data_IF_362450395597
#
_entry.id   IF_362450395597
#
_cell.length_a   1.000
_cell.length_b   1.000
_cell.length_c   1.000
_cell.angle_alpha   90.00
_cell.angle_beta   90.00
_cell.angle_gamma   90.00
#
_symmetry.space_group_name_H-M   'P 1'
#
loop_
_entity.id
_entity.type
_entity.pdbx_description
1 polymer ?
#
# COMPACT_ATOMS: atom_id res chain seq x y z
N UNK A 1 6.26 -4.65 -9.11
CA UNK A 1 5.72 -5.32 -9.39
C UNK A 1 5.31 -4.73 -10.82
N UNK A 2 4.89 -5.45 -11.84
CA UNK A 2 4.70 -4.93 -13.31
C UNK A 2 3.81 -4.60 -13.20
N UNK A 3 3.52 -3.67 -13.97
CA UNK A 3 2.08 -2.64 -13.96
C UNK A 3 0.36 -3.26 -14.32
N UNK A 4 1.06 -4.08 -15.61
CA UNK A 4 -0.12 -4.93 -15.53
C UNK A 4 -0.56 -6.07 -14.60
N UNK A 5 0.30 -6.47 -13.69
CA UNK A 5 -0.31 -7.51 -12.47
C UNK A 5 -0.66 -6.22 -11.08
N UNK A 6 -0.03 -5.45 -11.18
CA UNK A 6 -1.02 -4.66 -10.28
C UNK A 6 -2.39 -4.06 -10.46
N UNK A 7 -2.37 -3.81 -11.70
CA UNK A 7 -4.19 -3.92 -12.59
C UNK A 7 -4.77 -5.17 -12.60
N UNK A 8 -4.22 -6.47 -12.67
CA UNK A 8 -4.85 -7.42 -12.52
C UNK A 8 -5.29 -7.43 -10.84
N UNK A 9 -4.60 -6.91 -9.93
CA UNK A 9 -4.70 -7.33 -8.51
C UNK A 9 -6.23 -6.20 -8.09
N UNK A 10 -5.44 -5.12 -8.94
CA UNK A 10 -6.77 -3.95 -8.47
C UNK A 10 -8.28 -4.11 -8.80
N UNK A 11 -8.05 -4.92 -10.53
CA UNK A 11 -9.59 -4.95 -10.69
C UNK A 11 -9.72 -6.55 -10.03
N UNK A 12 -9.24 -7.43 -9.63
CA UNK A 12 -10.06 -8.31 -8.30
C UNK A 12 -9.95 -8.41 -7.08
N UNK A 13 -9.44 -7.05 -6.32
CA UNK A 13 -9.42 -6.51 -5.41
C UNK A 13 -11.19 -5.87 -5.07
N UNK A 14 -11.28 -4.99 -6.42
CA UNK A 14 -12.97 -4.25 -6.89
C UNK A 14 -13.60 -5.34 -6.75
N UNK A 15 -13.57 -6.31 -7.95
CA UNK A 15 -14.58 -7.77 -7.96
C UNK A 15 -14.31 -8.59 -6.01
N UNK A 16 -13.85 -8.42 -5.72
CA UNK A 16 -14.04 -9.06 -4.23
C UNK A 16 -15.09 -8.22 -3.00
N UNK A 17 -14.89 -7.04 -3.15
CA UNK A 17 -15.73 -5.94 -2.44
C UNK A 17 -16.89 -6.01 -3.17
N UNK A 18 -17.17 -5.89 -4.36
CA UNK A 18 -18.37 -6.06 -4.87
C UNK A 18 -19.39 -7.06 -4.30
N UNK A 19 -18.28 -8.58 -4.66
CA UNK A 19 -19.31 -9.87 -3.70
C UNK A 19 -19.56 -9.59 -2.78
N UNK A 20 -19.05 -8.59 -1.61
CA UNK A 20 -19.43 -8.82 -0.43
C UNK A 20 -19.92 -7.65 -0.08
N UNK A 21 -20.39 -6.70 -0.48
CA UNK A 21 -21.33 -5.38 -0.88
C UNK A 21 -22.46 -6.17 -1.41
N UNK A 22 -22.65 -7.08 -2.70
CA UNK A 22 -24.34 -7.47 -2.93
C UNK A 22 -24.53 -9.34 -2.82
N UNK A 23 -23.97 -9.41 -1.93
CA UNK A 23 -23.85 -10.55 -1.22
C UNK A 23 -24.18 -11.74 -2.46
N UNK A 24 -24.04 -11.46 -3.46
CA UNK A 24 -24.08 -12.40 -4.96
C UNK A 24 -23.68 -13.66 -4.88
N UNK A 25 -22.26 -14.24 -4.17
CA UNK A 25 -21.49 -15.66 -3.66
C UNK A 25 -21.86 -15.74 -2.27
N UNK A 26 -21.78 -16.88 -1.88
CA UNK A 26 -21.37 -17.35 -0.34
C UNK A 26 -20.17 -16.80 -0.58
N UNK A 27 -19.73 -16.56 1.20
CA UNK A 27 -18.91 -15.91 1.48
C UNK A 27 -17.20 -16.89 1.62
N UNK A 28 -17.41 -17.92 2.02
CA UNK A 28 -16.77 -19.16 1.59
C UNK A 28 -16.44 -19.20 0.23
N UNK A 29 -17.24 -18.66 -1.14
CA UNK A 29 -16.34 -18.82 -2.22
C UNK A 29 -15.73 -17.47 -2.69
N UNK A 30 -16.09 -16.56 -2.00
CA UNK A 30 -15.28 -15.27 -1.85
C UNK A 30 -14.21 -15.04 -1.14
N UNK A 31 -13.86 -15.89 0.12
CA UNK A 31 -12.74 -16.65 0.58
C UNK A 31 -11.55 -16.42 -0.62
N UNK A 32 -12.09 -17.53 -1.40
CA UNK A 32 -11.11 -18.21 -2.38
C UNK A 32 -10.64 -16.92 -3.52
N UNK A 33 -11.38 -16.29 -3.62
CA UNK A 33 -10.66 -14.93 -4.85
C UNK A 33 -9.72 -14.30 -3.67
N UNK A 34 -10.14 -14.04 -2.60
CA UNK A 34 -9.23 -13.65 -1.34
C UNK A 34 -7.82 -14.24 -1.17
N UNK A 35 -7.95 -14.95 -0.91
CA UNK A 35 -6.28 -16.20 -1.08
C UNK A 35 -6.14 -15.81 -2.45
N UNK A 36 -6.74 -16.48 -3.56
CA UNK A 36 -5.76 -15.38 -4.56
C UNK A 36 -5.08 -14.19 -4.45
N UNK A 37 -6.05 -13.05 -4.22
CA UNK A 37 -5.69 -12.14 -4.37
C UNK A 37 -4.25 -11.96 -3.29
N UNK A 38 -4.13 -12.33 -2.30
CA UNK A 38 -3.13 -12.29 -1.29
C UNK A 38 -1.83 -12.97 -1.65
N UNK A 39 -1.82 -14.33 -2.13
CA UNK A 39 -1.11 -14.80 -3.05
C UNK A 39 -0.93 -13.75 -4.42
N UNK A 40 -1.34 -13.60 -5.14
CA UNK A 40 -0.63 -12.51 -6.17
C UNK A 40 -0.26 -10.97 -5.62
N UNK A 41 -0.14 -10.94 -4.25
CA UNK A 41 0.00 -9.71 -4.30
C UNK A 41 1.88 -10.02 -3.14
N UNK A 42 1.96 -11.72 -2.66
CA UNK A 42 2.80 -11.86 -1.78
C UNK A 42 2.36 -11.47 -0.33
N UNK A 43 1.22 -11.04 -0.09
CA UNK A 43 0.91 -10.95 1.57
C UNK A 43 0.53 -11.91 2.17
N UNK A 44 1.66 -12.40 3.15
CA UNK A 44 1.61 -13.25 3.93
C UNK A 44 0.77 -13.45 4.76
N UNK A 45 0.31 -12.26 5.69
CA UNK A 45 -0.76 -12.24 6.54
C UNK A 45 -2.34 -12.85 6.00
N UNK A 46 -2.26 -11.75 4.45
CA UNK A 46 -3.61 -12.47 4.01
C UNK A 46 -3.68 -13.78 3.49
N UNK A 47 -2.42 -14.77 3.22
CA UNK A 47 -2.24 -15.99 2.37
C UNK A 47 -2.85 -16.92 4.23
N UNK A 48 -2.28 -16.72 5.17
CA UNK A 48 -2.82 -17.59 6.34
C UNK A 48 -3.93 -17.20 6.86
N UNK A 49 -4.58 -15.81 6.80
CA UNK A 49 -6.00 -14.77 7.23
C UNK A 49 -6.86 -16.27 6.21
N UNK A 50 -6.85 -16.19 4.96
CA UNK A 50 -7.98 -16.58 4.12
C UNK A 50 -7.49 -18.10 3.89
N UNK A 51 -6.52 -18.80 3.96
CA UNK A 51 -6.01 -20.17 4.31
C UNK A 51 -6.51 -20.76 5.41
N UNK A 52 -6.70 -20.26 7.05
CA UNK A 52 -7.21 -20.46 8.08
C UNK A 52 -9.01 -20.79 7.68
N UNK A 53 -9.38 -19.52 6.96
CA UNK A 53 -10.61 -19.04 6.99
C UNK A 53 -11.60 -20.32 6.22
N UNK A 54 -10.70 -21.03 4.91
CA UNK A 54 -10.94 -21.86 4.21
C UNK A 54 -10.68 -23.15 4.70
N UNK A 55 -9.83 -23.80 5.35
CA UNK A 55 -9.22 -25.11 5.86
C UNK A 55 -9.20 -24.95 7.30
N UNK A 56 -9.51 -23.98 7.96
CA UNK A 56 -9.75 -24.48 9.26
C UNK A 56 -8.61 -23.98 10.05
N UNK A 57 -8.43 -23.53 11.17
CA UNK A 57 -7.26 -22.87 12.14
C UNK A 57 -6.69 -23.88 12.98
N UNK A 58 -5.44 -24.19 12.96
CA UNK A 58 -4.90 -25.00 13.43
C UNK A 58 -4.88 -25.09 14.59
N UNK A 59 -4.95 -26.12 15.70
CA UNK A 59 -5.14 -26.32 17.50
C UNK A 59 -4.11 -27.36 17.50
N UNK A 60 -3.70 -27.41 18.34
CA UNK A 60 -3.04 -28.73 19.50
C UNK A 60 -4.05 -29.18 20.64
N UNK A 61 -3.58 -30.26 21.10
CA UNK A 61 -4.48 -30.56 22.44
C UNK A 61 -4.40 -29.63 23.82
N UNK A 62 -3.52 -28.57 23.24
CA UNK A 62 -2.72 -27.57 24.52
C UNK A 62 -3.61 -26.12 24.22
N UNK A 63 -4.17 -25.90 22.97
CA UNK A 63 -4.62 -24.98 22.64
C UNK A 63 -4.00 -24.48 21.32
N UNK A 64 -4.64 -23.09 21.38
CA UNK A 64 -4.29 -23.16 19.66
C UNK A 64 -2.80 -22.06 19.49
N UNK A 65 -1.97 -22.48 18.33
CA UNK A 65 -0.92 -21.97 18.18
C UNK A 65 -1.28 -20.47 18.25
N UNK A 66 0.17 -19.46 18.64
CA UNK A 66 0.59 -18.24 19.13
C UNK A 66 -0.12 -17.13 17.21
N UNK A 67 0.10 -17.78 16.46
CA UNK A 67 0.31 -17.72 14.91
C UNK A 67 -1.11 -17.85 14.77
N UNK A 68 -1.78 -18.53 14.79
CA UNK A 68 -3.21 -18.67 14.72
C UNK A 68 -4.11 -18.04 15.21
N UNK A 69 -3.79 -17.90 16.71
CA UNK A 69 -4.23 -17.38 17.91
C UNK A 69 -4.42 -15.63 16.98
N UNK A 70 -3.24 -14.86 16.33
CA UNK A 70 -3.30 -13.46 16.13
C UNK A 70 -4.09 -13.69 14.95
N UNK A 71 -3.78 -14.66 13.75
CA UNK A 71 -4.91 -14.59 12.50
C UNK A 71 -6.40 -14.73 12.93
N UNK A 72 -6.74 -15.26 13.86
CA UNK A 72 -7.85 -15.25 14.60
C UNK A 72 -8.30 -13.76 14.91
N UNK A 73 -7.71 -13.09 15.42
CA UNK A 73 -7.80 -11.94 15.81
C UNK A 73 -8.14 -10.98 14.62
N UNK A 74 -7.49 -11.38 14.03
CA UNK A 74 -7.63 -10.06 12.52
C UNK A 74 -8.93 -10.68 12.02
N UNK A 75 -9.22 -11.57 12.12
CA UNK A 75 -10.97 -11.92 11.38
C UNK A 75 -12.40 -11.53 12.41
N UNK A 76 -11.46 -11.24 13.34
CA UNK A 76 -12.62 -10.77 14.72
C UNK A 76 -13.03 -12.06 15.03
N UNK A 77 -12.63 -13.33 15.24
CA UNK A 77 -12.91 -14.68 15.86
C UNK A 77 -13.04 -14.87 17.17
N UNK A 78 -12.06 -13.39 17.96
CA UNK A 78 -11.86 -13.99 19.18
C UNK A 78 -12.92 -13.15 20.01
N UNK A 79 -13.32 -13.85 21.42
CA UNK A 79 -14.45 -12.89 22.09
C UNK A 79 -13.91 -13.63 23.77
N UNK A 80 -14.53 -12.84 24.62
CA UNK A 80 -14.18 -12.95 25.81
C UNK A 80 -15.45 -13.57 26.89
N UNK A 81 -15.06 -14.07 27.56
CA UNK A 81 -16.57 -14.71 28.59
C UNK A 81 -15.87 -14.75 29.69
N UNK A 82 -16.96 -13.65 30.32
CA UNK A 82 -16.77 -13.36 32.09
C UNK A 82 -17.65 -14.47 32.63
N UNK A 83 -16.64 -15.62 33.85
CA UNK A 83 -16.81 -16.41 34.53
C UNK A 83 -16.42 -15.51 36.11
N UNK A 84 -17.64 -15.86 37.02
CA UNK A 84 -17.61 -15.59 38.40
C UNK A 84 -17.64 -16.60 39.35
N UNK A 85 -16.43 -17.17 39.50
CA UNK A 85 -15.65 -18.21 40.87
C UNK A 85 -15.06 -17.32 41.93
N UNK A 86 -16.34 -17.63 42.87
CA UNK A 86 -16.29 -17.60 44.19
C UNK A 86 -16.05 -15.73 44.73
N UNK A 87 -16.81 -15.38 43.64
CA UNK A 87 -17.09 -13.61 44.10
C UNK A 87 -15.49 -12.80 43.01
N UNK A 88 -14.97 -13.37 42.17
CA UNK A 88 -13.33 -13.03 41.51
C UNK A 88 -14.41 -13.36 39.88
N UNK A 89 -14.68 -12.19 39.54
CA UNK A 89 -14.96 -12.38 37.99
C UNK A 89 -13.75 -12.41 37.09
N UNK A 90 -13.04 -13.26 36.36
CA UNK A 90 -12.06 -14.04 35.55
C UNK A 90 -12.56 -13.76 34.23
N UNK A 91 -12.20 -13.22 33.24
CA UNK A 91 -12.01 -13.00 31.70
C UNK A 91 -11.14 -13.98 31.01
N UNK A 92 -11.47 -14.61 30.26
CA UNK A 92 -11.12 -15.40 29.59
C UNK A 92 -11.22 -15.00 28.32
N UNK A 93 -10.39 -15.34 27.46
CA UNK A 93 -10.49 -15.36 25.87
C UNK A 93 -10.39 -16.21 25.21
N UNK A 94 -11.66 -16.24 23.94
CA UNK A 94 -11.64 -17.27 23.46
C UNK A 94 -11.91 -17.72 21.74
N UNK A 95 -11.63 -18.22 21.32
CA UNK A 95 -11.44 -18.37 19.71
C UNK A 95 -12.93 -18.95 18.99
N UNK A 96 -13.69 -18.37 18.14
CA UNK A 96 -14.43 -19.52 17.42
C UNK A 96 -13.71 -19.98 15.94
N UNK A 97 -13.56 -21.27 15.85
CA UNK A 97 -12.92 -22.21 14.91
C UNK A 97 -13.75 -22.94 13.71
N UNK A 98 -14.79 -22.47 14.08
CA UNK A 98 -15.55 -22.87 13.15
C UNK A 98 -15.53 -22.04 11.03
N UNK A 99 -15.48 -23.28 10.28
CA UNK A 99 -15.15 -22.87 9.25
C UNK A 99 -16.62 -22.29 8.73
N UNK A 100 -16.29 -20.82 7.58
CA UNK A 100 -17.25 -20.25 7.29
C UNK A 100 -18.17 -20.78 6.63
N UNK A 101 -17.68 -21.92 5.66
CA UNK A 101 -18.56 -22.78 4.82
C UNK A 101 -19.47 -23.74 5.81
N UNK A 102 -19.04 -24.37 7.12
CA UNK A 102 -20.01 -24.95 7.78
C UNK A 102 -21.28 -23.70 8.79
N UNK A 103 -20.40 -22.25 8.80
CA UNK A 103 -21.54 -21.41 9.39
C UNK A 103 -22.70 -21.54 8.23
N UNK A 104 -22.59 -21.07 7.55
CA UNK A 104 -23.09 -21.00 6.22
C UNK A 104 -24.39 -22.21 6.45
N UNK A 105 -23.32 -23.56 5.82
CA UNK A 105 -24.67 -24.62 5.80
C UNK A 105 -25.42 -24.73 7.28
N UNK A 106 -25.12 -24.17 8.69
CA UNK A 106 -26.02 -24.40 10.00
C UNK A 106 -26.95 -23.24 9.67
N UNK A 107 -26.13 -22.24 8.98
CA UNK A 107 -27.47 -21.21 9.12
C UNK A 107 -28.75 -21.38 7.70
N UNK A 108 -28.42 -22.07 7.10
CA UNK A 108 -29.73 -22.62 5.51
C UNK A 108 -30.03 -24.03 6.15
N UNK A 109 -29.15 -24.64 6.88
CA UNK A 109 -30.33 -25.93 7.49
C UNK A 109 -31.26 -25.34 8.95
N UNK A 110 -31.12 -24.60 9.59
CA UNK A 110 -31.55 -24.00 10.36
C UNK A 110 -33.16 -23.49 10.07
N UNK A 111 -32.74 -22.65 8.84
CA UNK A 111 -33.71 -22.23 8.46
C UNK A 111 -34.61 -22.92 7.40
N UNK A 112 -34.19 -24.44 7.17
CA UNK A 112 -35.10 -25.29 6.74
C UNK A 112 -35.92 -25.87 7.54
N UNK A 113 -35.20 -26.26 8.83
CA UNK A 113 -35.40 -26.44 9.77
C UNK A 113 -36.71 -25.75 10.83
N UNK A 114 -36.36 -24.32 10.26
CA UNK A 114 -37.69 -23.62 11.24
C UNK A 114 -39.37 -23.66 10.09
N UNK A 115 -38.57 -23.58 8.70
CA UNK A 115 -39.99 -23.85 7.63
C UNK A 115 -40.98 -25.28 8.06
N UNK A 116 -40.20 -26.07 8.53
CA UNK A 116 -40.36 -27.78 8.99
C UNK A 116 -41.48 -28.09 10.27
N UNK A 117 -40.67 -26.58 11.44
CA UNK A 117 -41.15 -27.01 12.94
C UNK A 117 -43.02 -26.14 12.61
N UNK A 118 -43.43 -25.63 11.75
CA UNK A 118 -44.49 -24.88 11.42
C UNK A 118 -45.54 -25.28 12.33
N UNK A 119 -46.37 -25.30 13.18
CA UNK A 119 -47.65 -25.63 13.43
C UNK A 119 -48.77 -26.89 12.84
N UNK A 120 -48.91 -27.79 12.50
CA UNK A 120 -49.71 -28.25 11.51
C UNK A 120 -51.31 -27.30 11.53
N UNK A 121 -51.94 -27.56 10.69
CA UNK A 121 -52.99 -26.63 10.32
C UNK A 121 -53.89 -28.00 11.14
N UNK A 122 -54.27 -27.99 12.38
CA UNK A 122 -55.07 -29.28 12.55
C UNK A 122 -56.59 -28.99 12.99
N UNK A 123 -57.87 -29.47 12.16
CA UNK A 123 -59.09 -28.73 12.38
C UNK A 123 -59.53 -29.46 13.72
N UNK A 124 -59.85 -29.17 15.16
CA UNK A 124 -60.37 -29.46 16.20
C UNK A 124 -61.51 -29.43 16.12
N UNK A 125 -62.02 -30.87 15.43
CA UNK A 125 -63.65 -30.68 15.52
C UNK A 125 -64.04 -32.13 15.68
N UNK A 126 -65.02 -32.14 17.16
CA UNK A 126 -65.34 -33.25 18.00
C UNK A 126 -66.92 -33.33 18.14
N UNK A 127 -67.00 -34.30 17.15
CA UNK A 127 -68.44 -35.12 16.79
C UNK A 127 -69.34 -35.41 17.80
N UNK A 128 -68.94 -35.27 19.34
CA UNK A 128 -69.29 -35.24 20.44
C UNK A 128 -69.26 -34.22 21.21
N UNK A 129 -70.25 -33.06 20.90
CA UNK A 129 -70.78 -31.93 22.03
C UNK A 129 -69.88 -31.93 23.55
N UNK A 130 -70.09 -33.22 24.25
CA UNK A 130 -69.64 -33.12 25.51
C UNK A 130 -67.84 -33.33 25.44
N UNK A 131 -67.43 -33.35 24.46
CA UNK A 131 -65.70 -34.12 24.80
C UNK A 131 -65.12 -32.56 24.49
N UNK A 132 -64.23 -32.43 25.32
CA UNK A 132 -63.19 -31.54 25.69
C UNK A 132 -61.93 -31.97 24.75
N UNK A 133 -61.47 -31.35 23.15
CA UNK A 133 -60.24 -31.98 22.45
C UNK A 133 -59.22 -30.91 23.28
N UNK A 134 -58.11 -31.24 23.38
CA UNK A 134 -56.93 -29.76 23.81
C UNK A 134 -56.50 -29.63 22.92
N UNK A 135 -56.07 -28.49 22.01
CA UNK A 135 -55.37 -28.39 21.14
C UNK A 135 -54.02 -29.03 21.21
N UNK A 136 -53.32 -29.90 20.11
CA UNK A 136 -51.39 -29.98 20.61
C UNK A 136 -51.12 -28.63 20.85
N UNK A 137 -49.40 -28.92 22.10
CA UNK A 137 -48.94 -27.73 21.94
C UNK A 137 -48.12 -27.58 20.73
N UNK A 138 -47.97 -26.33 20.69
CA UNK A 138 -47.62 -25.66 19.61
C UNK A 138 -46.29 -25.90 20.23
N UNK A 139 -45.28 -25.92 18.26
CA UNK A 139 -43.58 -26.00 18.79
C UNK A 139 -42.53 -24.53 18.64
N UNK A 140 -43.47 -23.81 19.75
CA UNK A 140 -42.82 -22.47 19.95
C UNK A 140 -41.35 -22.63 20.82
N UNK A 141 -41.43 -23.51 21.54
CA UNK A 141 -39.67 -23.52 22.62
C UNK A 141 -39.02 -23.75 21.30
N UNK A 142 -39.15 -25.32 20.25
CA UNK A 142 -38.21 -25.58 19.21
C UNK A 142 -37.88 -24.33 18.50
N UNK A 143 -38.78 -24.01 17.98
CA UNK A 143 -39.12 -22.35 16.67
C UNK A 143 -38.01 -21.55 17.61
N UNK A 144 -38.09 -21.22 19.24
CA UNK A 144 -37.56 -19.96 19.23
C UNK A 144 -35.84 -20.66 19.85
N UNK A 145 -36.06 -21.93 19.93
CA UNK A 145 -34.45 -22.46 19.87
C UNK A 145 -33.35 -22.38 18.31
N UNK A 146 -34.36 -22.40 17.34
CA UNK A 146 -33.52 -22.51 15.88
C UNK A 146 -33.40 -21.14 15.72
N UNK A 147 -34.09 -20.19 16.04
CA UNK A 147 -34.47 -18.59 15.79
C UNK A 147 -33.29 -17.65 16.50
N UNK A 148 -32.73 -18.59 17.75
CA UNK A 148 -31.79 -17.89 18.85
C UNK A 148 -30.12 -18.47 17.85
N UNK A 149 -30.63 -19.59 17.65
CA UNK A 149 -29.30 -20.24 16.94
C UNK A 149 -29.17 -19.59 15.38
N UNK A 150 -30.26 -19.40 14.62
CA UNK A 150 -29.74 -18.57 13.16
C UNK A 150 -29.26 -17.10 13.93
N UNK A 151 -29.70 -16.20 14.90
CA UNK A 151 -29.15 -14.95 15.33
C UNK A 151 -27.56 -14.91 15.46
N UNK A 152 -27.64 -15.94 15.98
CA UNK A 152 -26.20 -16.11 16.28
C UNK A 152 -25.18 -16.37 15.71
N UNK A 153 -24.95 -17.22 14.90
CA UNK A 153 -24.68 -17.89 13.62
C UNK A 153 -24.18 -16.53 12.70
N UNK A 154 -25.74 -15.81 12.56
CA UNK A 154 -25.30 -14.42 11.31
C UNK A 154 -24.52 -13.62 12.22
N UNK A 155 -24.66 -13.32 13.31
CA UNK A 155 -23.36 -12.11 14.12
C UNK A 155 -22.64 -12.75 14.12
N UNK A 156 -22.48 -14.03 14.57
CA UNK A 156 -20.73 -14.61 13.79
C UNK A 156 -20.39 -13.75 12.40
N UNK A 157 -21.27 -14.41 11.35
CA UNK A 157 -20.97 -14.38 9.86
C UNK A 157 -20.27 -13.02 9.66
N UNK A 158 -21.79 -11.78 10.06
CA UNK A 158 -20.76 -10.61 10.05
C UNK A 158 -20.12 -10.14 10.29
N UNK A 159 -19.77 -10.44 11.53
CA UNK A 159 -18.57 -9.69 12.59
C UNK A 159 -17.55 -10.30 11.20
N UNK A 160 -17.23 -11.34 11.64
CA UNK A 160 -16.07 -12.07 10.51
C UNK A 160 -16.25 -11.40 8.93
N UNK A 161 -17.49 -11.80 8.35
CA UNK A 161 -17.68 -10.92 6.92
C UNK A 161 -16.95 -9.29 7.05
N UNK A 162 -17.31 -8.51 8.05
CA UNK A 162 -16.96 -7.63 8.09
C UNK A 162 -15.03 -6.82 8.20
N UNK A 163 -14.66 -7.52 9.35
CA UNK A 163 -13.33 -8.04 8.85
C UNK A 163 -12.65 -8.34 7.64
N UNK A 164 -12.99 -9.27 7.75
CA UNK A 164 -12.48 -10.14 5.89
C UNK A 164 -12.77 -8.46 4.96
N UNK A 165 -13.86 -8.25 4.59
CA UNK A 165 -14.28 -6.78 3.73
C UNK A 165 -13.39 -5.70 4.27
N UNK A 166 -12.91 -4.98 5.06
CA UNK A 166 -11.89 -4.27 5.89
C UNK A 166 -10.38 -4.53 5.33
N UNK A 167 -9.91 -5.68 5.09
CA UNK A 167 -8.88 -6.33 4.94
C UNK A 167 -8.87 -6.29 3.69
N UNK A 168 -9.54 -6.44 2.81
CA UNK A 168 -9.74 -6.62 1.60
C UNK A 168 -9.70 -5.10 0.94
N UNK A 169 -10.91 -3.93 1.41
CA UNK A 169 -10.57 -2.58 1.56
C UNK A 169 -9.28 -2.26 1.66
N UNK A 170 -8.75 -2.15 2.51
CA UNK A 170 -7.01 -1.83 2.62
C UNK A 170 -6.26 -1.96 1.81
N UNK A 171 -5.92 -3.50 1.60
CA UNK A 171 -5.71 -3.96 -0.06
C UNK A 171 -5.81 -2.95 -1.20
N UNK A 172 -7.21 -2.85 -1.94
CA UNK A 172 -7.63 -2.25 -2.75
C UNK A 172 -7.21 -0.55 -2.44
N UNK A 173 -7.29 0.27 -1.33
CA UNK A 173 -6.60 1.31 -1.34
C UNK A 173 -5.20 1.60 -1.36
N UNK A 174 -4.50 0.52 -0.92
CA UNK A 174 -2.93 0.34 -1.10
C UNK A 174 -2.84 0.75 -2.45
N UNK A 175 -3.43 -0.34 -3.13
CA UNK A 175 -3.01 -0.58 -4.55
C UNK A 175 -3.53 0.89 -5.70
N UNK A 176 -4.73 1.16 -4.84
CA UNK A 176 -5.41 2.13 -5.66
C UNK A 176 -4.06 4.02 -5.61
N UNK A 177 -4.14 3.67 -4.15
CA UNK A 177 -3.05 4.92 -4.53
C UNK A 177 -1.38 5.02 -4.82
N UNK A 178 -1.12 3.51 -4.50
CA UNK A 178 0.47 3.04 -4.91
C UNK A 178 0.21 3.43 -6.21
N UNK A 179 -0.34 2.70 -6.91
CA UNK A 179 -0.57 3.44 -8.48
C UNK A 179 -0.69 4.40 -9.25
N UNK A 180 -1.74 5.24 -8.72
CA UNK A 180 -1.08 7.19 -8.93
C UNK A 180 0.06 7.52 -8.72
N UNK A 181 0.79 7.16 -7.19
CA UNK A 181 2.15 7.78 -7.11
C UNK A 181 2.90 6.90 -8.33
N UNK A 182 2.87 5.48 -8.33
CA UNK A 182 3.64 4.78 -9.11
C UNK A 182 3.61 5.65 -10.76
N UNK A 183 2.47 5.54 -11.44
CA UNK A 183 2.74 6.16 -12.36
C UNK A 183 2.96 7.34 -12.73
N UNK A 184 2.55 8.36 -11.98
CA UNK A 184 2.97 10.24 -11.97
C UNK A 184 4.48 10.08 -11.98
N UNK A 185 5.30 9.13 -10.80
CA UNK A 185 6.54 9.36 -10.59
C UNK A 185 7.07 8.47 -12.67
N UNK A 186 7.03 7.52 -12.40
CA UNK A 186 6.83 6.99 -13.69
C UNK A 186 7.05 7.52 -15.15
N UNK A 187 6.11 8.56 -15.23
CA UNK A 187 5.82 9.32 -16.48
C UNK A 187 6.72 10.48 -16.22
N UNK A 188 7.08 11.46 -15.13
CA UNK A 188 8.00 12.10 -14.71
C UNK A 188 9.51 11.52 -15.15
N UNK A 189 9.15 10.41 -14.49
CA UNK A 189 11.01 10.03 -15.04
C UNK A 189 11.19 9.73 -16.48
N UNK A 190 10.32 9.21 -17.32
CA UNK A 190 10.10 8.65 -18.88
C UNK A 190 10.62 10.33 -19.34
N UNK A 191 9.49 11.56 -19.15
CA UNK A 191 9.81 12.71 -19.31
C UNK A 191 11.29 13.05 -19.29
N UNK A 192 11.67 13.32 -17.72
CA UNK A 192 12.94 13.60 -17.94
C UNK A 192 13.78 12.81 -18.18
N UNK A 193 14.07 11.77 -18.57
CA UNK A 193 15.33 10.47 -19.36
C UNK A 193 15.07 10.73 -20.89
N UNK A 194 13.96 11.05 -21.41
CA UNK A 194 14.01 11.48 -22.73
C UNK A 194 14.45 13.00 -23.13
N UNK A 195 14.42 14.05 -22.17
CA UNK A 195 14.73 15.12 -22.24
C UNK A 195 16.24 15.11 -21.92
N UNK A 196 16.43 14.52 -21.15
CA UNK A 196 18.12 14.96 -20.31
C UNK A 196 18.81 13.92 -21.70
N UNK A 197 18.23 12.95 -22.33
CA UNK A 197 18.94 11.98 -23.30
C UNK A 197 19.39 13.32 -24.66
N UNK A 198 18.58 14.14 -24.72
CA UNK A 198 18.74 14.98 -25.68
C UNK A 198 20.20 16.29 -25.35
N UNK A 199 19.71 16.77 -23.84
CA UNK A 199 20.47 18.02 -23.95
C UNK A 199 22.04 16.77 -23.06
N UNK A 200 22.05 16.51 -22.46
CA UNK A 200 23.26 15.96 -22.01
C UNK A 200 23.21 14.18 -21.67
N UNK A 201 23.49 13.65 -22.92
CA UNK A 201 23.78 11.85 -22.80
C UNK A 201 24.41 11.39 -21.95
N UNK A 202 25.42 11.87 -21.11
CA UNK A 202 26.47 11.49 -20.30
C UNK A 202 26.11 11.36 -19.03
N UNK A 203 24.90 12.34 -18.75
CA UNK A 203 24.15 12.25 -17.35
C UNK A 203 23.08 10.84 -17.71
N UNK A 204 22.78 10.19 -18.46
CA UNK A 204 21.55 9.43 -18.66
C UNK A 204 22.84 8.06 -17.90
N UNK A 205 24.00 7.96 -18.73
CA UNK A 205 25.11 6.94 -18.34
C UNK A 205 25.62 7.06 -16.42
N UNK A 206 25.74 7.98 -16.39
CA UNK A 206 25.91 8.37 -15.02
C UNK A 206 24.39 7.54 -14.00
N UNK A 207 23.19 8.01 -14.42
CA UNK A 207 22.10 7.42 -13.54
C UNK A 207 22.32 6.05 -13.44
N UNK A 208 22.69 5.15 -14.48
CA UNK A 208 22.61 3.62 -14.87
C UNK A 208 23.56 3.58 -13.49
N UNK A 209 25.00 4.21 -13.72
CA UNK A 209 25.80 4.40 -12.30
C UNK A 209 24.73 4.14 -11.23
N UNK A 210 24.02 5.40 -10.66
CA UNK A 210 23.72 5.34 -9.48
C UNK A 210 22.69 4.57 -8.90
N UNK A 211 22.13 3.86 -9.73
CA UNK A 211 20.78 2.94 -9.60
C UNK A 211 21.96 1.61 -9.20
N UNK A 212 22.52 1.11 -9.93
CA UNK A 212 23.81 -0.07 -9.76
C UNK A 212 24.24 0.24 -8.41
N UNK A 213 24.49 1.24 -7.85
CA UNK A 213 24.66 1.21 -6.25
C UNK A 213 23.69 1.31 -5.22
N UNK A 214 23.18 1.65 -5.63
CA UNK A 214 21.76 1.46 -4.71
C UNK A 214 21.27 0.37 -4.45
N UNK A 215 21.58 -0.83 -5.48
CA UNK A 215 20.92 -2.00 -5.28
C UNK A 215 22.24 -2.86 -4.15
N UNK A 216 23.33 -2.44 -3.89
CA UNK A 216 24.12 -2.73 -3.39
C UNK A 216 23.53 -2.68 -1.41
N UNK A 217 24.33 -3.25 -0.78
CA UNK A 217 23.66 -3.40 0.29
C UNK A 217 25.39 -2.54 1.18
N UNK A 218 26.51 -2.62 0.87
CA UNK A 218 27.70 -1.60 0.80
C UNK A 218 27.35 0.05 1.35
N UNK A 219 27.32 0.50 2.28
CA UNK A 219 26.93 2.02 2.70
C UNK A 219 27.92 3.10 1.97
N UNK A 220 29.10 2.52 1.38
CA UNK A 220 30.07 2.78 0.43
C UNK A 220 29.30 3.32 -0.82
N UNK A 221 28.76 2.48 -1.55
CA UNK A 221 28.09 2.56 -2.79
C UNK A 221 26.60 3.37 -2.67
N UNK A 222 26.44 3.46 -1.73
CA UNK A 222 25.33 4.36 -1.41
C UNK A 222 25.87 6.06 -1.25
N UNK A 223 27.16 6.24 -0.63
CA UNK A 223 27.87 7.57 -0.42
C UNK A 223 28.14 7.79 -2.32
N UNK A 224 28.98 6.81 -3.11
CA UNK A 224 28.77 6.50 -4.50
C UNK A 224 27.66 7.30 -5.22
N UNK A 225 26.61 6.59 -5.36
CA UNK A 225 25.26 7.00 -5.53
C UNK A 225 25.43 8.73 -5.14
N UNK A 226 25.31 9.07 -4.09
CA UNK A 226 25.05 10.79 -4.17
C UNK A 226 26.45 11.44 -4.13
N UNK A 227 27.69 10.69 -4.32
CA UNK A 227 28.51 11.86 -5.08
C UNK A 227 28.31 11.75 -6.85
N UNK A 228 27.80 10.73 -7.44
CA UNK A 228 27.51 10.67 -8.63
C UNK A 228 26.10 11.46 -9.22
N UNK A 229 25.60 11.96 -8.22
CA UNK A 229 24.43 12.63 -8.21
C UNK A 229 24.90 14.24 -8.39
N UNK A 230 25.96 14.72 -7.69
CA UNK A 230 26.35 15.88 -8.12
C UNK A 230 27.85 16.10 -9.25
N UNK A 231 27.75 14.96 -9.68
CA UNK A 231 28.43 14.94 -11.29
C UNK A 231 27.54 14.81 -12.33
N UNK A 232 26.19 14.17 -12.64
CA UNK A 232 25.32 14.76 -12.93
C UNK A 232 25.10 16.33 -13.10
N UNK A 233 24.65 17.13 -11.63
CA UNK A 233 24.69 18.46 -11.94
C UNK A 233 25.89 18.82 -12.88
N UNK A 234 26.88 18.63 -12.68
CA UNK A 234 28.01 19.26 -13.13
C UNK A 234 28.17 18.86 -14.70
N UNK A 235 27.63 18.04 -15.21
CA UNK A 235 27.55 17.71 -16.58
C UNK A 235 26.53 18.48 -17.39
N UNK A 236 25.24 18.59 -16.56
CA UNK A 236 24.20 19.64 -16.77
C UNK A 236 24.71 21.05 -17.11
N UNK A 237 25.36 21.31 -16.09
CA UNK A 237 25.56 22.38 -16.07
C UNK A 237 27.12 23.06 -17.06
N UNK A 238 27.79 21.96 -17.63
CA UNK A 238 28.84 22.15 -18.56
C UNK A 238 27.96 22.20 -19.43
N UNK A 239 26.76 22.15 -20.55
CA UNK A 239 26.38 21.84 -21.30
C UNK A 239 25.58 23.09 -21.67
N UNK A 240 24.29 23.38 -20.50
CA UNK A 240 23.66 24.62 -20.45
C UNK A 240 24.29 25.90 -20.14
N UNK A 241 25.37 25.86 -19.18
CA UNK A 241 26.21 26.96 -18.71
C UNK A 241 27.64 26.91 -19.08
N UNK A 242 28.46 26.62 -20.27
CA UNK A 242 29.83 26.34 -20.51
C UNK A 242 30.86 27.57 -18.96
N UNK A 243 31.51 26.64 -18.37
CA UNK A 243 32.20 27.58 -17.52
C UNK A 243 33.32 28.86 -18.01
N UNK A 244 33.08 29.76 -17.12
CA UNK A 244 34.28 30.95 -17.77
C UNK A 244 34.64 31.31 -16.42
N UNK A 245 36.45 31.73 -16.82
CA UNK A 245 37.43 31.79 -15.71
C UNK A 245 37.22 33.53 -15.43
N UNK A 246 36.52 33.78 -16.04
CA UNK A 246 36.27 35.44 -15.66
C UNK A 246 34.85 35.53 -14.42
N UNK A 247 34.67 35.86 -13.58
CA UNK A 247 33.43 36.74 -12.61
C UNK A 247 32.82 37.99 -13.50
N UNK A 248 31.23 36.69 -13.79
CA UNK A 248 30.51 37.77 -14.15
C UNK A 248 30.09 38.77 -12.84
N UNK A 249 29.42 39.69 -13.73
CA UNK A 249 28.76 40.70 -12.41
C UNK A 249 26.94 40.71 -12.53
N UNK A 250 26.45 40.07 -11.46
CA UNK A 250 24.98 39.96 -11.15
C UNK A 250 24.83 40.70 -9.81
N UNK A 251 23.77 41.84 -10.59
CA UNK A 251 23.33 42.68 -9.48
C UNK A 251 24.64 43.60 -8.70
N UNK A 252 25.32 43.80 -9.61
CA UNK A 252 26.85 44.58 -8.91
C UNK A 252 27.73 43.88 -8.10
N UNK A 253 27.09 42.20 -8.01
CA UNK A 253 28.37 41.74 -7.16
C UNK A 253 29.41 40.65 -8.21
N UNK A 254 30.64 40.27 -8.09
CA UNK A 254 31.04 39.28 -8.57
C UNK A 254 30.76 38.46 -8.58
N UNK A 255 30.40 37.29 -9.33
CA UNK A 255 29.63 35.71 -9.00
C UNK A 255 30.85 34.81 -10.17
N UNK A 256 31.27 33.91 -9.32
CA UNK A 256 32.42 33.04 -10.32
C UNK A 256 31.46 31.62 -10.67
N UNK A 257 31.83 31.53 -11.85
CA UNK A 257 31.70 30.34 -12.86
C UNK A 257 32.36 29.91 -13.72
N UNK A 258 33.40 29.32 -12.85
CA UNK A 258 33.95 28.65 -13.11
C UNK A 258 33.66 26.86 -13.26
N UNK A 259 35.08 26.03 -13.26
CA UNK A 259 34.32 24.72 -13.89
C UNK A 259 33.53 24.08 -12.16
N UNK A 260 34.55 24.24 -11.31
CA UNK A 260 33.90 23.74 -9.75
C UNK A 260 32.62 24.43 -9.81
N UNK A 261 31.92 25.52 -10.32
CA UNK A 261 30.98 26.46 -9.64
C UNK A 261 29.75 25.92 -10.36
N UNK A 262 28.94 24.74 -10.47
CA UNK A 262 28.00 24.07 -11.07
C UNK A 262 27.09 24.95 -10.93
N UNK A 263 26.82 25.12 -9.48
CA UNK A 263 25.25 25.73 -8.78
C UNK A 263 25.44 27.60 -9.05
N UNK A 264 26.58 28.04 -9.48
CA UNK A 264 26.21 29.59 -9.88
C UNK A 264 25.64 29.38 -11.08
N UNK A 265 26.54 28.38 -12.37
CA UNK A 265 26.28 28.19 -13.27
C UNK A 265 24.86 28.00 -13.67
N UNK A 266 24.02 27.20 -13.10
CA UNK A 266 22.68 26.61 -13.43
C UNK A 266 21.87 27.98 -12.89
N UNK A 267 21.92 28.67 -11.50
CA UNK A 267 21.27 30.02 -11.00
C UNK A 267 21.47 30.12 -12.21
N UNK A 268 22.48 30.83 -13.34
CA UNK A 268 22.60 32.14 -14.10
C UNK A 268 21.95 31.33 -15.43
N UNK A 269 21.90 30.57 -15.72
CA UNK A 269 21.09 29.70 -16.90
C UNK A 269 19.76 29.93 -16.32
N UNK A 270 19.41 29.45 -15.39
CA UNK A 270 17.60 29.78 -14.96
C UNK A 270 17.29 31.30 -15.19
N UNK A 271 18.12 32.30 -14.35
CA UNK A 271 18.11 33.44 -14.04
C UNK A 271 18.07 34.10 -15.98
N UNK A 272 18.34 33.65 -16.69
CA UNK A 272 18.67 33.94 -18.26
C UNK A 272 17.34 33.48 -18.83
N UNK A 273 16.48 32.71 -18.44
CA UNK A 273 15.19 32.10 -19.16
C UNK A 273 14.15 32.81 -19.49
N UNK A 274 12.99 32.54 -20.07
CA UNK A 274 11.89 33.17 -19.60
C UNK A 274 11.06 32.48 -19.19
N UNK A 275 10.51 33.14 -18.47
CA UNK A 275 9.14 32.34 -17.47
C UNK A 275 8.89 32.57 -16.18
N UNK A 276 7.91 32.40 -15.26
CA UNK A 276 7.16 33.26 -13.93
C UNK A 276 8.51 33.35 -12.80
N UNK A 277 8.79 34.37 -12.62
CA UNK A 277 9.91 35.10 -11.64
C UNK A 277 9.93 34.05 -10.76
N UNK A 278 8.99 33.77 -10.02
CA UNK A 278 8.58 32.76 -8.84
C UNK A 278 8.52 31.39 -8.70
N UNK A 279 8.21 30.82 -9.99
CA UNK A 279 9.21 29.51 -10.72
C UNK A 279 10.86 29.64 -10.63
N UNK A 280 11.10 30.50 -11.28
CA UNK A 280 12.81 30.70 -11.45
C UNK A 280 13.14 30.67 -10.07
N UNK A 281 13.12 31.63 -9.17
CA UNK A 281 13.09 31.68 -7.51
C UNK A 281 12.93 30.44 -6.76
N UNK A 282 11.84 29.62 -6.75
CA UNK A 282 12.16 28.55 -6.32
C UNK A 282 13.05 27.11 -6.67
N UNK A 283 13.06 27.25 -8.35
CA UNK A 283 14.08 26.53 -8.59
C UNK A 283 15.55 26.87 -8.24
N UNK A 284 16.05 28.06 -8.17
CA UNK A 284 16.78 28.45 -7.70
C UNK A 284 17.33 27.94 -6.28
N UNK A 285 16.27 28.26 -5.40
CA UNK A 285 16.37 28.25 -4.17
C UNK A 285 16.84 26.88 -3.56
N UNK A 286 16.00 25.73 -4.45
CA UNK A 286 16.19 24.17 -5.03
C UNK A 286 17.87 23.81 -4.76
N UNK A 287 18.11 24.23 -6.09
CA UNK A 287 19.69 24.33 -6.60
C UNK A 287 20.38 24.69 -5.23
N UNK A 288 20.24 25.57 -4.78
CA UNK A 288 21.43 26.03 -4.12
C UNK A 288 20.78 25.13 -2.42
N UNK A 289 20.24 24.60 -1.88
CA UNK A 289 19.92 24.18 -1.34
C UNK A 289 20.10 21.94 -1.31
N UNK A 290 19.88 22.01 -2.45
CA UNK A 290 20.64 20.44 -3.19
C UNK A 290 22.07 20.74 -2.99
N UNK A 291 22.68 21.73 -3.98
CA UNK A 291 24.11 21.99 -4.18
C UNK A 291 24.79 21.79 -2.87
N UNK A 292 24.70 22.26 -2.15
CA UNK A 292 25.55 22.52 -0.58
C UNK A 292 25.64 21.38 -0.07
N UNK A 293 24.07 20.81 -0.21
CA UNK A 293 24.42 18.95 0.30
C UNK A 293 25.50 18.01 0.15
N UNK A 294 25.34 18.31 -1.35
CA UNK A 294 26.22 17.67 -2.78
C UNK A 294 27.51 17.79 -2.63
N UNK A 295 27.71 18.89 -2.44
CA UNK A 295 29.22 19.61 -2.21
C UNK A 295 29.55 19.39 -0.63
N UNK A 296 28.68 19.26 0.64
CA UNK A 296 29.30 18.66 1.85
C UNK A 296 29.30 17.25 1.53
N UNK A 297 28.96 16.55 1.54
CA UNK A 297 29.09 15.21 0.87
C UNK A 297 30.16 14.70 0.07
N UNK A 298 30.40 15.67 -0.95
CA UNK A 298 31.53 15.23 -1.74
C UNK A 298 32.53 15.71 -0.89
N UNK A 299 32.91 16.76 -0.28
CA UNK A 299 34.14 17.32 0.62
C UNK A 299 34.56 16.29 1.27
N UNK A 300 33.75 15.74 2.40
CA UNK A 300 33.65 14.75 2.90
C UNK A 300 34.03 13.81 3.15
N UNK A 301 34.07 13.44 1.81
CA UNK A 301 34.57 11.79 0.98
C UNK A 301 36.05 11.59 -0.03
N UNK A 302 36.15 13.34 0.05
CA UNK A 302 37.64 13.46 -0.67
C UNK A 302 38.84 13.60 0.34
N UNK A 303 38.54 13.83 1.76
CA UNK A 303 39.12 14.64 2.89
C UNK A 303 38.87 12.71 3.58
N UNK A 304 38.25 12.06 2.73
CA UNK A 304 38.77 10.37 3.76
C UNK A 304 37.93 9.96 5.08
N UNK A 305 36.92 11.05 5.22
CA UNK A 305 36.30 11.32 6.47
C UNK A 305 34.85 10.34 5.87
N UNK A 306 35.14 9.13 6.87
CA UNK A 306 33.78 8.47 6.22
C UNK A 306 32.41 9.03 6.99
N UNK A 307 32.13 9.29 5.58
CA UNK A 307 30.60 9.39 5.93
C UNK A 307 29.47 8.55 5.52
N UNK A 308 28.87 8.72 6.88
CA UNK A 308 27.65 7.46 6.71
C UNK A 308 26.38 7.95 6.28
N UNK A 309 26.57 7.79 4.89
CA UNK A 309 24.89 7.63 4.34
C UNK A 309 24.29 6.99 4.49
N UNK A 310 23.18 6.67 4.59
CA UNK A 310 21.97 5.88 5.03
C UNK A 310 21.54 5.95 3.60
N UNK A 311 21.25 4.09 3.49
CA UNK A 311 20.29 3.92 2.03
C UNK A 311 19.19 4.87 1.44
N UNK A 312 18.66 5.30 2.81
CA UNK A 312 17.25 6.30 2.77
C UNK A 312 17.67 7.47 2.63
N UNK A 313 19.12 8.04 3.43
CA UNK A 313 19.23 9.19 2.23
C UNK A 313 20.23 9.61 1.55
N UNK A 314 20.37 8.41 0.62
CA UNK A 314 20.74 8.32 -0.51
C UNK A 314 20.12 8.37 -1.55
N UNK A 315 19.22 7.54 -1.48
CA UNK A 315 17.50 7.88 -1.90
C UNK A 315 16.83 8.72 -2.08
N UNK A 316 16.87 9.32 -1.38
CA UNK A 316 16.17 10.83 -0.79
C UNK A 316 16.64 12.09 -1.89
N UNK A 317 18.35 12.12 -2.04
CA UNK A 317 19.37 12.56 -2.72
C UNK A 317 18.76 12.41 -4.00
N UNK A 318 19.26 11.02 -4.63
CA UNK A 318 18.85 10.99 -5.87
C UNK A 318 17.58 11.42 -6.50
N UNK A 319 16.44 11.07 -5.93
CA UNK A 319 15.09 11.87 -6.26
C UNK A 319 14.89 13.68 -6.25
N UNK A 320 15.87 13.90 -5.01
CA UNK A 320 15.65 15.70 -5.37
C UNK A 320 16.57 15.80 -6.65
N UNK A 321 17.87 15.18 -6.61
CA UNK A 321 18.77 15.86 -7.96
C UNK A 321 17.81 15.31 -9.34
N UNK A 322 17.10 14.50 -9.59
CA UNK A 322 16.25 14.13 -10.48
C UNK A 322 15.21 15.15 -10.61
N UNK A 323 14.26 15.46 -9.67
CA UNK A 323 13.27 16.78 -9.83
C UNK A 323 13.96 18.12 -10.46
N UNK A 324 15.00 18.24 -9.43
CA UNK A 324 16.20 19.45 -10.08
C UNK A 324 16.40 19.41 -11.35
N UNK A 325 17.07 18.46 -12.17
CA UNK A 325 17.19 18.57 -13.84
C UNK A 325 15.71 18.63 -14.11
N UNK A 326 14.58 17.64 -13.67
CA UNK A 326 13.42 17.80 -14.71
C UNK A 326 13.01 19.28 -14.52
N UNK A 327 12.92 20.37 -13.81
CA UNK A 327 12.66 21.55 -13.43
C UNK A 327 13.68 22.21 -14.31
N UNK A 328 15.04 21.97 -14.03
CA UNK A 328 15.86 22.63 -14.73
C UNK A 328 15.59 22.39 -16.57
N UNK A 329 15.19 21.67 -17.21
CA UNK A 329 15.13 21.20 -18.25
C UNK A 329 13.94 21.84 -18.77
N UNK A 330 13.00 21.72 -18.10
CA UNK A 330 11.70 22.33 -18.34
C UNK A 330 11.51 23.67 -18.58
N UNK A 331 12.82 24.34 -18.32
CA UNK A 331 13.04 26.15 -18.60
C UNK A 331 13.63 26.13 -20.02
N UNK A 332 14.23 25.01 -21.03
CA UNK A 332 15.10 25.04 -21.67
C UNK A 332 13.98 24.87 -22.78
N UNK A 333 14.24 25.89 -23.86
CA UNK A 333 13.08 26.07 -24.65
C UNK A 333 13.27 24.67 -26.15
N UNK A 334 11.89 24.56 -26.61
CA UNK A 334 11.70 22.88 -27.27
C UNK A 334 12.67 23.47 -28.80
N UNK A 335 13.03 24.74 -29.14
CA UNK A 335 14.06 24.95 -30.32
C UNK A 335 15.75 24.79 -29.61
N UNK A 336 15.99 25.17 -28.69
CA UNK A 336 17.28 24.96 -27.78
C UNK A 336 17.78 23.12 -28.05
N UNK A 337 16.89 22.34 -27.97
CA UNK A 337 17.08 21.23 -27.62
C UNK A 337 17.30 20.36 -29.55
N UNK A 338 16.16 21.13 -30.28
CA UNK A 338 16.93 20.82 -31.45
C UNK A 338 18.37 20.67 -32.23
N UNK A 339 18.99 22.20 -31.55
CA UNK A 339 20.09 22.27 -32.76
C UNK A 339 21.34 21.51 -32.15
N UNK A 340 21.28 20.96 -30.97
CA UNK A 340 22.27 20.39 -30.61
C UNK A 340 22.61 19.09 -30.49
#
# INVERSE_FOLDING_TARGET
MNSQRIKECTDLAAEILKNFELSELPVSKIILKCLRLCRLLGDEDGILLFTFESSGYPSTPTGMPHESWRIAGLAGRRYVVSEEKNGKKTDTEYAKTDLIAEIEEVIESQKIRLSASSDPNISITSANPNQYVHAPGGNTTERNSIVSSIKNNQSWMQKITGKLYAYVLNIYNKLMYGNIVEDTFTQARLKVNDELAKVCPKAIEKYVSVYSNMDSDNPEDWANAVHSCRRILLDVADVLYPPQDEPILVNGKKVKVGSDQYINRLVQFISGKEGSKTYKDVVGADLGSVGMRLDAINDAVCKGTHVEVTKDEASRYIIHTYLLISDIISLCDSDELAEK
#
